data_IF_741087686122
#
_entry.id   IF_741087686122
#
_cell.length_a   1.000
_cell.length_b   1.000
_cell.length_c   1.000
_cell.angle_alpha   90.00
_cell.angle_beta   90.00
_cell.angle_gamma   90.00
#
_symmetry.space_group_name_H-M   'P 1'
#
loop_
_entity.id
_entity.type
_entity.pdbx_description
1 polymer ?
#
# COMPACT_ATOMS: atom_id res chain seq x y z
N UNK A 1 -13.38 24.29 -0.69
CA UNK A 1 -13.88 23.56 -1.37
C UNK A 1 -13.45 23.02 -2.53
N UNK A 2 -12.84 24.38 -3.39
CA UNK A 2 -12.60 24.25 -4.84
C UNK A 2 -11.45 23.14 -5.21
N UNK A 3 -10.58 23.53 -4.37
CA UNK A 3 -8.75 22.86 -4.12
C UNK A 3 -9.27 20.97 -3.81
N UNK A 4 -10.02 20.86 -3.09
CA UNK A 4 -10.60 19.08 -2.87
C UNK A 4 -10.49 18.83 -3.84
N UNK A 5 -12.44 19.59 -4.96
CA UNK A 5 -12.41 18.81 -5.54
C UNK A 5 -11.35 19.29 -6.86
N UNK A 6 -10.66 19.62 -7.17
CA UNK A 6 -9.82 19.79 -8.35
C UNK A 6 -9.18 18.33 -7.75
N UNK A 7 -8.36 17.78 -6.64
CA UNK A 7 -7.82 16.83 -6.49
C UNK A 7 -8.33 15.79 -6.71
N UNK A 8 -9.24 15.75 -6.13
CA UNK A 8 -10.15 14.38 -6.97
C UNK A 8 -10.20 14.75 -7.97
N UNK A 9 -11.11 15.58 -8.77
CA UNK A 9 -10.78 14.81 -10.39
C UNK A 9 -9.25 14.86 -11.11
N UNK A 10 -8.18 15.22 -11.01
CA UNK A 10 -6.77 14.81 -11.27
C UNK A 10 -6.72 13.54 -10.46
N UNK A 11 -6.66 13.38 -9.77
CA UNK A 11 -7.06 11.83 -9.62
C UNK A 11 -7.61 10.82 -10.16
N UNK A 12 -8.85 10.87 -10.40
CA UNK A 12 -9.86 9.88 -10.96
C UNK A 12 -9.30 10.14 -12.52
N UNK A 13 -8.65 11.20 -13.17
CA UNK A 13 -7.72 11.19 -14.94
C UNK A 13 -6.92 10.52 -14.69
N UNK A 14 -5.84 10.30 -13.52
CA UNK A 14 -4.95 9.62 -13.31
C UNK A 14 -5.30 7.90 -13.70
N UNK A 15 -6.24 8.27 -12.60
CA UNK A 15 -6.67 6.49 -12.46
C UNK A 15 -7.53 5.95 -13.54
N UNK A 16 -8.68 6.37 -14.51
CA UNK A 16 -8.71 6.56 -15.51
C UNK A 16 -7.35 6.04 -16.67
N UNK A 17 -6.57 6.76 -16.89
CA UNK A 17 -5.30 6.60 -17.65
C UNK A 17 -4.71 5.24 -17.41
N UNK A 18 -4.79 5.10 -16.15
CA UNK A 18 -3.98 3.52 -16.00
C UNK A 18 -5.40 2.59 -16.54
N UNK A 19 -6.22 2.69 -15.88
CA UNK A 19 -7.18 1.47 -15.87
C UNK A 19 -7.33 1.30 -17.56
N UNK A 20 -7.67 2.60 -18.54
CA UNK A 20 -7.36 2.16 -20.25
C UNK A 20 -5.72 1.25 -20.50
N UNK A 21 -5.29 1.04 -19.64
CA UNK A 21 -3.93 1.03 -20.26
C UNK A 21 -3.72 -1.05 -19.60
N UNK A 22 -5.26 -0.74 -19.21
CA UNK A 22 -5.29 -2.60 -18.32
C UNK A 22 -4.36 -2.61 -17.26
N UNK A 23 -3.90 -2.04 -16.74
CA UNK A 23 -3.56 -2.08 -15.54
C UNK A 23 -4.46 -3.03 -14.23
N UNK A 24 -4.07 -3.83 -13.55
CA UNK A 24 -4.80 -4.23 -11.78
C UNK A 24 -4.83 -3.13 -10.81
N UNK A 25 -5.51 -3.08 -10.76
CA UNK A 25 -5.71 -2.20 -9.35
C UNK A 25 -6.02 -3.31 -8.32
N UNK A 26 -6.01 -2.93 -6.60
CA UNK A 26 -5.55 -3.74 -6.14
C UNK A 26 -5.65 -3.07 -4.41
N UNK A 27 -6.43 -3.33 -3.72
CA UNK A 27 -6.60 -2.49 -1.77
C UNK A 27 -5.21 -3.32 -1.62
N UNK A 28 -4.75 -2.11 -0.94
CA UNK A 28 -3.40 -2.54 -0.05
C UNK A 28 -4.15 -2.29 1.51
N UNK A 29 -3.38 -3.62 1.97
CA UNK A 29 -3.57 -3.51 3.98
C UNK A 29 -3.01 -2.12 4.12
N UNK A 30 -3.39 -1.46 5.04
CA UNK A 30 -2.86 -0.27 5.86
C UNK A 30 -1.63 -0.82 6.74
N UNK A 31 -1.97 -1.89 7.48
CA UNK A 31 -1.45 -2.61 8.48
C UNK A 31 -0.62 -3.80 8.25
N UNK A 32 0.41 -3.46 8.39
CA UNK A 32 1.58 -4.75 8.12
C UNK A 32 2.81 -5.01 9.24
N UNK A 33 2.84 -6.20 9.15
CA UNK A 33 3.57 -7.26 10.74
C UNK A 33 4.96 -6.36 10.45
N UNK A 34 5.11 -6.20 11.82
CA UNK A 34 6.71 -5.10 12.04
C UNK A 34 8.01 -6.30 11.93
N UNK A 35 7.87 -7.05 12.09
CA UNK A 35 9.15 -8.39 11.55
C UNK A 35 9.09 -8.03 10.07
N UNK A 36 7.99 -8.39 9.50
CA UNK A 36 7.92 -8.20 8.31
C UNK A 36 9.05 -7.06 7.72
N UNK A 37 8.63 -5.79 8.19
CA UNK A 37 9.27 -4.63 8.04
C UNK A 37 10.64 -4.30 8.48
N UNK A 38 11.11 -5.51 9.53
CA UNK A 38 12.81 -5.15 10.24
C UNK A 38 13.60 -6.17 9.12
N UNK A 39 12.94 -7.50 8.92
CA UNK A 39 13.56 -8.26 7.90
C UNK A 39 13.59 -7.79 6.76
N UNK A 40 12.87 -6.60 5.72
CA UNK A 40 13.24 -6.11 4.40
C UNK A 40 14.01 -5.14 4.37
N UNK A 41 13.66 -3.98 5.49
CA UNK A 41 14.42 -2.23 5.51
C UNK A 41 14.99 -2.47 6.95
N UNK A 42 15.14 -2.83 7.56
CA UNK A 42 16.32 -3.17 8.59
C UNK A 42 15.66 -1.98 9.55
N UNK A 43 16.06 -2.21 10.85
CA UNK A 43 16.17 -1.69 12.16
C UNK A 43 15.93 -0.63 12.46
N UNK A 44 16.47 0.36 11.41
CA UNK A 44 16.52 1.72 11.32
C UNK A 44 15.21 2.07 10.66
N UNK A 45 14.34 1.75 9.88
CA UNK A 45 12.86 1.43 9.17
C UNK A 45 11.66 1.35 10.32
N UNK A 46 12.35 0.69 11.37
CA UNK A 46 11.34 0.01 12.09
C UNK A 46 11.42 1.44 13.00
N UNK A 47 12.54 2.36 13.30
CA UNK A 47 12.12 3.58 13.99
C UNK A 47 11.44 4.84 13.63
N UNK A 48 11.07 4.64 12.42
CA UNK A 48 10.17 5.34 11.63
C UNK A 48 8.93 4.92 11.63
N UNK A 49 8.80 3.68 11.38
CA UNK A 49 7.26 3.28 10.88
C UNK A 49 6.43 2.88 12.70
N UNK A 50 5.47 4.08 12.62
CA UNK A 50 4.10 3.79 13.43
C UNK A 50 3.86 2.19 13.74
N UNK A 51 4.10 1.91 15.02
CA UNK A 51 4.03 0.82 15.38
C UNK A 51 3.15 0.17 17.01
N UNK A 52 2.33 -0.35 17.04
CA UNK A 52 1.52 -0.58 18.15
C UNK A 52 1.53 -2.23 18.50
N UNK A 53 0.64 -2.16 19.71
CA UNK A 53 0.40 -4.09 19.80
C UNK A 53 -0.62 -3.72 19.90
N UNK A 54 -0.78 -5.33 19.12
CA UNK A 54 -2.62 -5.79 19.39
C UNK A 54 -3.12 -6.41 20.76
N UNK A 55 -4.51 -6.58 20.79
CA UNK A 55 -4.53 -7.03 22.21
C UNK A 55 -3.82 -8.68 22.43
N UNK A 56 -3.09 -8.91 21.25
CA UNK A 56 -2.59 -10.63 21.96
C UNK A 56 -0.99 -9.50 21.94
N UNK A 57 -0.56 -8.59 21.96
CA UNK A 57 0.82 -8.45 22.55
C UNK A 57 1.49 -8.61 20.88
N UNK A 58 1.08 -8.80 19.39
CA UNK A 58 1.60 -8.45 17.94
C UNK A 58 2.00 -7.33 17.86
N UNK A 59 2.99 -7.08 17.32
CA UNK A 59 3.86 -5.79 16.98
C UNK A 59 3.04 -5.50 15.68
N UNK A 60 2.15 -4.51 15.35
CA UNK A 60 1.61 -4.50 14.04
C UNK A 60 2.20 -2.70 13.69
N UNK A 61 2.59 -2.22 12.62
CA UNK A 61 3.05 -1.12 12.39
C UNK A 61 1.97 -0.71 10.66
N UNK A 62 2.01 0.61 10.58
CA UNK A 62 1.26 1.34 10.00
C UNK A 62 2.22 1.06 8.75
N UNK A 63 1.79 0.84 7.34
CA UNK A 63 2.57 1.15 6.48
C UNK A 63 3.29 2.47 5.86
N UNK A 64 4.39 2.25 6.00
CA UNK A 64 5.41 3.58 5.39
C UNK A 64 4.92 4.00 4.57
N UNK A 65 4.85 3.17 3.14
CA UNK A 65 4.27 2.79 1.98
C UNK A 65 3.82 2.72 1.12
N UNK A 66 3.22 2.76 -0.25
CA UNK A 66 2.78 1.46 -0.99
C UNK A 66 3.68 0.86 -1.49
N UNK A 67 5.53 0.52 -1.68
CA UNK A 67 6.12 -0.21 -1.91
C UNK A 67 6.38 -1.82 -1.54
N UNK A 68 6.58 -1.53 0.15
CA UNK A 68 6.18 -2.61 1.07
C UNK A 68 5.07 -3.69 0.57
N UNK A 69 3.89 -2.55 1.02
CA UNK A 69 2.33 -3.16 0.50
C UNK A 69 2.65 -4.31 -0.45
N UNK A 70 2.69 -3.69 -1.74
CA UNK A 70 2.71 -3.97 -3.44
C UNK A 70 3.34 -5.41 -2.67
N UNK A 71 4.71 -5.53 -2.36
CA UNK A 71 6.01 -6.86 -2.76
C UNK A 71 4.96 -7.34 -2.00
N UNK A 72 4.59 -6.91 -0.70
CA UNK A 72 4.26 -8.29 0.29
C UNK A 72 2.15 -8.54 -0.44
N UNK A 73 1.75 -7.91 -0.79
CA UNK A 73 0.48 -8.61 -1.69
C UNK A 73 0.95 -9.22 -2.64
N UNK A 74 2.22 -8.84 -3.54
CA UNK A 74 2.84 -9.47 -5.38
C UNK A 74 3.31 -11.04 -4.65
N UNK A 75 3.89 -10.72 -3.37
CA UNK A 75 4.87 -12.46 -3.09
C UNK A 75 3.65 -13.38 -2.60
N UNK A 76 2.36 -12.96 -1.95
CA UNK A 76 1.10 -13.69 -2.04
C UNK A 76 0.63 -14.09 -2.98
N UNK A 77 0.58 -13.41 -4.00
CA UNK A 77 -0.62 -13.63 -5.27
C UNK A 77 0.00 -14.42 -5.98
N UNK A 78 1.61 -13.83 -6.09
CA UNK A 78 2.56 -15.09 -7.04
C UNK A 78 2.28 -16.21 -6.82
N UNK A 79 2.12 -17.10 -5.75
CA UNK A 79 1.30 -18.55 -5.59
C UNK A 79 0.63 -18.88 -6.63
N UNK A 80 -0.45 -17.51 -7.55
CA UNK A 80 -0.99 -17.87 -8.70
C UNK A 80 -0.54 -16.82 -9.78
N UNK A 81 0.35 -17.38 -10.74
CA UNK A 81 0.30 -16.56 -12.16
C UNK A 81 1.21 -15.49 -12.01
N UNK A 82 1.98 -15.17 -12.86
CA UNK A 82 2.75 -14.12 -13.18
C UNK A 82 1.66 -12.33 -13.69
N UNK A 83 1.05 -11.71 -12.90
CA UNK A 83 0.28 -9.99 -13.16
C UNK A 83 1.67 -8.52 -13.16
N UNK A 84 1.27 -8.18 -14.27
CA UNK A 84 1.46 -7.03 -14.40
C UNK A 84 0.47 -6.13 -13.58
N UNK A 85 1.40 -5.27 -12.06
CA UNK A 85 0.01 -4.60 -11.23
C UNK A 85 0.74 -3.53 -11.22
N UNK A 86 -0.17 -2.60 -11.36
CA UNK A 86 -0.01 -0.91 -11.34
C UNK A 86 -0.36 -0.61 -9.52
N UNK A 87 -0.15 0.30 -9.02
CA UNK A 87 -0.68 0.20 -7.31
C UNK A 87 -0.90 1.55 -7.21
N UNK A 88 -2.30 1.87 -6.93
CA UNK A 88 -2.54 3.58 -6.71
C UNK A 88 -3.92 3.37 -5.95
N UNK A 89 -3.60 3.81 -4.47
CA UNK A 89 -4.30 3.56 -3.10
C UNK A 89 -5.64 5.30 -3.59
N UNK A 90 -6.64 4.86 -3.76
CA UNK A 90 -7.57 5.73 -3.67
C UNK A 90 -7.85 5.75 -2.65
N UNK A 91 -8.05 7.43 -2.04
CA UNK A 91 -8.08 7.99 -0.86
C UNK A 91 -9.25 8.76 -1.35
N UNK A 92 -10.43 7.95 -0.95
CA UNK A 92 -11.73 8.97 -0.98
C UNK A 92 -11.84 9.21 0.64
N UNK A 93 -11.72 10.65 0.90
CA UNK A 93 -12.23 11.86 1.73
C UNK A 93 -12.96 12.75 1.83
#
# INVERSE_FOLDING_TARGET
>A
MEKKKLKENFSKEILNFFRKRKFNFTDLDLLIDTNLLTERSGEQFKKSALTYKDLLGKEISLRPDLTVSTALKYIQEKKSKKKNIVIMEQRID
#
